data_IF_875216438959
#
_entry.id   IF_875216438959
#
_cell.length_a   1.000
_cell.length_b   1.000
_cell.length_c   1.000
_cell.angle_alpha   90.00
_cell.angle_beta   90.00
_cell.angle_gamma   90.00
#
_symmetry.space_group_name_H-M   'P 1'
#
loop_
_entity.id
_entity.type
_entity.pdbx_description
1 polymer ?
#
# COMPACT_ATOMS: atom_id res chain seq x y z
N UNK A 1 44.45 -29.17 -33.33
CA UNK A 1 45.56 -28.10 -32.54
C UNK A 1 44.75 -26.38 -32.34
N UNK A 2 44.64 -26.36 -31.03
CA UNK A 2 44.45 -24.76 -30.73
C UNK A 2 43.16 -24.09 -31.04
N UNK A 3 42.59 -23.12 -30.29
CA UNK A 3 42.84 -23.03 -29.02
C UNK A 3 41.70 -21.92 -28.47
N UNK A 4 41.93 -21.82 -27.20
CA UNK A 4 40.60 -21.55 -26.21
C UNK A 4 41.35 -19.94 -26.07
N UNK A 5 39.68 -19.07 -25.73
CA UNK A 5 40.12 -17.69 -24.71
C UNK A 5 39.01 -17.06 -24.65
N UNK A 6 39.29 -17.39 -23.05
CA UNK A 6 37.88 -16.18 -22.53
C UNK A 6 38.32 -14.61 -21.91
N UNK A 7 37.48 -13.66 -22.48
CA UNK A 7 37.77 -12.38 -21.69
C UNK A 7 36.87 -12.03 -20.83
N UNK A 8 37.50 -11.78 -19.66
CA UNK A 8 36.98 -10.87 -18.78
C UNK A 8 37.09 -9.49 -18.82
N UNK A 9 36.22 -9.02 -18.07
CA UNK A 9 36.33 -7.02 -18.27
C UNK A 9 35.72 -6.81 -16.61
N UNK A 10 36.90 -6.23 -16.22
CA UNK A 10 36.54 -5.46 -14.85
C UNK A 10 36.67 -3.69 -15.00
N UNK A 11 36.02 -3.16 -14.61
CA UNK A 11 36.24 -1.75 -14.12
C UNK A 11 37.40 -1.27 -13.12
N UNK A 12 37.85 -0.48 -13.47
CA UNK A 12 39.21 0.32 -12.78
C UNK A 12 38.21 1.72 -12.04
N UNK A 13 38.65 2.01 -10.67
CA UNK A 13 38.63 3.67 -10.14
C UNK A 13 39.81 4.00 -10.33
N UNK A 14 39.68 5.24 -10.49
CA UNK A 14 40.28 6.56 -10.46
C UNK A 14 39.91 8.00 -11.12
N UNK A 15 40.09 9.65 -10.54
CA UNK A 15 40.02 9.53 -9.84
C UNK A 15 40.19 11.71 -9.70
N UNK A 16 39.45 12.48 -9.29
CA UNK A 16 39.11 13.76 -8.59
C UNK A 16 40.12 14.81 -9.80
N UNK A 17 39.05 16.10 -10.15
CA UNK A 17 39.53 16.73 -9.03
C UNK A 17 38.25 17.87 -9.45
N UNK A 18 38.50 19.26 -8.80
CA UNK A 18 37.16 20.02 -8.02
C UNK A 18 37.26 21.57 -8.89
N UNK A 19 36.36 22.43 -8.96
CA UNK A 19 35.97 24.04 -9.24
C UNK A 19 35.77 24.18 -10.03
N UNK A 20 34.41 24.88 -10.57
CA UNK A 20 33.84 26.18 -9.71
C UNK A 20 34.09 27.51 -10.38
N UNK A 21 32.93 28.42 -10.34
CA UNK A 21 31.99 28.81 -10.04
C UNK A 21 30.53 29.07 -11.28
N UNK A 22 29.83 29.42 -11.54
CA UNK A 22 28.29 29.84 -10.78
C UNK A 22 27.49 30.06 -11.80
N UNK A 23 26.10 30.08 -10.92
CA UNK A 23 24.82 30.70 -11.58
C UNK A 23 24.31 30.00 -12.67
N UNK A 24 22.56 29.28 -12.61
CA UNK A 24 21.37 30.00 -12.26
C UNK A 24 20.84 29.44 -11.20
N UNK A 25 19.98 29.36 -10.66
CA UNK A 25 18.42 28.56 -10.05
C UNK A 25 17.39 29.09 -10.27
N UNK A 26 16.55 28.43 -10.27
CA UNK A 26 15.04 28.48 -10.40
C UNK A 26 14.45 27.15 -11.07
N UNK A 27 14.16 26.12 -10.85
CA UNK A 27 12.88 25.40 -10.30
C UNK A 27 12.75 24.08 -9.05
N UNK A 28 12.41 24.41 -8.18
CA UNK A 28 11.69 23.94 -7.05
C UNK A 28 10.61 24.54 -6.08
N UNK A 29 9.60 24.24 -6.45
CA UNK A 29 8.51 24.59 -5.30
C UNK A 29 6.88 24.59 -5.64
N UNK A 30 6.60 24.31 -3.90
CA UNK A 30 5.37 23.48 -4.17
C UNK A 30 6.06 22.04 -4.03
N UNK A 31 5.39 21.04 -3.25
CA UNK A 31 4.78 21.13 -2.00
C UNK A 31 5.74 20.95 -0.95
N UNK A 32 5.69 22.16 -0.38
CA UNK A 32 5.66 21.89 1.47
C UNK A 32 5.14 21.99 2.73
N UNK A 33 3.44 21.38 2.24
CA UNK A 33 2.35 21.53 2.95
C UNK A 33 1.99 20.48 4.28
N UNK A 34 2.72 21.04 5.32
CA UNK A 34 2.14 19.80 6.59
C UNK A 34 3.28 19.52 7.42
N UNK A 35 3.67 20.81 7.91
CA UNK A 35 4.43 20.57 8.83
C UNK A 35 4.42 21.97 9.73
N UNK A 36 3.38 22.27 10.52
CA UNK A 36 3.33 23.27 11.18
C UNK A 36 3.85 23.62 12.38
N UNK A 37 5.14 23.74 13.04
CA UNK A 37 5.84 23.66 13.46
C UNK A 37 5.69 25.41 14.46
N UNK A 38 5.10 25.84 14.82
CA UNK A 38 4.62 26.93 15.69
C UNK A 38 6.09 27.31 16.41
N UNK A 39 6.06 28.15 15.38
CA UNK A 39 7.92 29.17 15.90
C UNK A 39 7.17 30.04 17.07
N UNK A 40 7.69 29.51 18.77
CA UNK A 40 7.34 30.07 19.29
C UNK A 40 7.79 31.65 19.30
N UNK A 41 7.16 32.81 19.10
CA UNK A 41 7.79 33.98 19.36
C UNK A 41 7.40 34.28 20.64
N UNK A 42 8.23 34.65 21.64
CA UNK A 42 8.48 35.18 22.48
C UNK A 42 7.76 36.62 22.41
N UNK A 43 6.51 36.77 22.68
CA UNK A 43 6.10 38.45 23.11
C UNK A 43 6.49 39.53 23.82
N UNK A 44 6.55 40.46 23.40
CA UNK A 44 7.16 41.57 24.26
C UNK A 44 6.94 41.57 25.02
N UNK A 45 5.49 40.98 25.97
CA UNK A 45 5.18 41.21 27.09
C UNK A 45 6.23 40.15 28.39
N UNK A 46 6.37 38.68 27.32
CA UNK A 46 7.39 38.02 27.83
C UNK A 46 8.49 38.34 27.96
N UNK A 47 9.35 39.22 27.11
CA UNK A 47 10.42 40.18 26.87
C UNK A 47 10.73 40.70 28.66
N UNK A 48 9.57 41.57 28.77
CA UNK A 48 9.25 42.83 29.75
C UNK A 48 9.60 42.33 31.00
N UNK A 49 8.62 41.05 31.07
CA UNK A 49 8.61 40.21 32.56
C UNK A 49 9.79 39.23 32.57
N UNK A 50 10.67 39.00 31.99
CA UNK A 50 11.92 38.71 31.76
C UNK A 50 12.64 39.53 32.48
N UNK A 51 12.59 40.94 32.05
CA UNK A 51 13.34 42.28 32.92
C UNK A 51 13.18 42.31 34.06
N UNK A 52 11.72 42.84 34.09
CA UNK A 52 10.88 42.60 35.65
C UNK A 52 11.59 41.72 36.43
N UNK A 53 11.67 40.77 35.69
CA UNK A 53 12.26 39.64 36.77
C UNK A 53 13.85 39.55 37.20
N UNK A 54 14.39 40.23 36.42
CA UNK A 54 16.15 40.64 36.59
C UNK A 54 16.29 41.47 37.58
N UNK A 55 15.18 42.55 37.78
CA UNK A 55 15.68 43.66 38.69
C UNK A 55 15.16 43.44 40.41
N UNK A 56 14.11 42.40 40.80
CA UNK A 56 14.59 41.46 41.79
C UNK A 56 15.54 40.33 42.15
N UNK A 57 16.31 40.46 41.36
CA UNK A 57 16.94 38.83 41.89
C UNK A 57 17.97 39.05 42.62
N UNK A 58 18.46 40.22 43.08
CA UNK A 58 19.93 40.91 44.11
C UNK A 58 19.83 39.83 45.50
N UNK A 59 18.61 39.61 45.95
CA UNK A 59 18.64 39.40 47.38
C UNK A 59 18.03 38.11 47.57
N UNK A 60 18.29 36.59 46.72
CA UNK A 60 17.80 35.44 46.38
C UNK A 60 18.78 35.08 45.49
N UNK A 61 20.78 34.28 45.41
CA UNK A 61 20.66 33.74 44.42
C UNK A 61 20.27 32.67 44.20
N UNK A 62 19.76 32.62 42.77
CA UNK A 62 19.28 30.42 42.66
C UNK A 62 20.30 30.42 42.58
N UNK A 63 20.08 29.04 43.45
CA UNK A 63 21.09 28.13 43.92
C UNK A 63 22.00 27.22 42.38
N UNK A 64 23.12 27.12 42.13
CA UNK A 64 22.93 26.10 40.99
C UNK A 64 22.71 24.83 41.03
N UNK A 65 22.23 24.60 39.79
CA UNK A 65 21.72 22.83 39.97
C UNK A 65 22.94 22.04 40.44
N UNK A 66 23.05 21.18 42.02
CA UNK A 66 24.00 20.21 41.90
C UNK A 66 23.67 19.23 41.02
N UNK A 67 25.39 18.29 40.92
CA UNK A 67 25.45 17.35 39.80
C UNK A 67 24.56 16.53 39.98
N UNK A 68 23.78 16.32 41.22
CA UNK A 68 22.45 15.18 41.30
C UNK A 68 21.00 15.73 40.36
N UNK A 69 20.89 17.06 40.66
CA UNK A 69 19.87 17.42 39.83
C UNK A 69 19.87 17.45 38.66
N UNK A 70 21.55 17.85 37.71
CA UNK A 70 21.61 17.79 36.01
C UNK A 70 21.28 16.05 36.08
N UNK A 71 22.03 14.99 36.88
CA UNK A 71 22.31 13.86 36.36
C UNK A 71 20.33 13.28 36.85
N UNK A 72 19.81 13.95 37.04
CA UNK A 72 18.76 13.60 37.55
C UNK A 72 17.47 13.64 36.08
N UNK A 73 17.86 15.19 35.75
CA UNK A 73 17.03 15.74 34.16
C UNK A 73 17.92 14.71 33.21
N UNK A 74 19.58 14.53 33.26
CA UNK A 74 19.68 13.84 31.80
C UNK A 74 19.27 12.86 31.90
N UNK A 75 19.13 12.05 33.05
CA UNK A 75 18.44 10.30 32.93
C UNK A 75 16.82 10.41 33.05
N UNK A 76 16.25 11.65 33.00
CA UNK A 76 14.65 11.85 32.31
C UNK A 76 14.66 12.17 31.06
N UNK A 77 15.79 13.28 30.37
CA UNK A 77 15.40 13.28 29.26
C UNK A 77 16.08 12.21 28.39
N UNK A 78 16.59 11.56 28.94
CA UNK A 78 17.36 10.15 28.32
C UNK A 78 15.83 9.26 28.38
N UNK A 79 15.36 8.62 29.45
CA UNK A 79 14.04 8.12 29.45
C UNK A 79 13.16 8.65 28.82
N UNK A 80 12.53 9.77 28.27
CA UNK A 80 11.60 10.79 27.31
C UNK A 80 11.94 10.16 25.99
N UNK A 81 13.85 10.74 26.10
CA UNK A 81 13.72 10.11 24.27
C UNK A 81 13.70 8.33 24.31
N UNK A 82 14.39 7.87 25.02
CA UNK A 82 14.37 6.29 24.87
C UNK A 82 12.35 5.81 24.91
N UNK A 83 11.50 6.43 25.49
CA UNK A 83 10.14 6.51 25.55
C UNK A 83 9.64 6.59 23.92
N UNK A 84 10.10 7.98 23.57
CA UNK A 84 10.10 8.42 21.92
C UNK A 84 10.62 7.33 21.11
N UNK A 85 11.48 7.15 21.20
CA UNK A 85 12.05 5.66 20.14
C UNK A 85 11.62 4.99 20.25
N UNK A 86 11.24 3.93 21.46
CA UNK A 86 10.10 3.51 21.51
C UNK A 86 9.02 3.14 20.93
N UNK A 87 8.32 4.41 21.48
CA UNK A 87 6.94 4.38 20.84
C UNK A 87 7.06 4.43 19.13
N UNK A 88 7.96 5.34 18.89
CA UNK A 88 8.43 5.34 16.94
C UNK A 88 8.15 4.06 16.24
N UNK A 89 9.23 3.06 17.05
CA UNK A 89 9.76 1.93 16.45
C UNK A 89 8.49 0.65 16.40
N UNK A 90 7.60 1.02 17.77
CA UNK A 90 6.59 -0.23 17.48
C UNK A 90 5.42 0.60 16.68
N UNK A 91 5.49 1.43 15.96
CA UNK A 91 4.70 2.21 14.97
C UNK A 91 4.78 2.43 13.28
N UNK A 92 6.50 2.00 12.87
CA UNK A 92 6.81 1.68 12.05
C UNK A 92 6.56 0.09 11.46
N UNK A 93 5.99 -0.15 10.22
CA UNK A 93 5.79 -1.68 9.88
C UNK A 93 7.09 -2.50 10.19
N UNK A 94 7.45 -3.62 10.45
CA UNK A 94 8.10 -4.58 10.53
C UNK A 94 8.38 -5.06 9.33
N UNK A 95 9.71 -4.89 8.56
CA UNK A 95 10.36 -5.26 7.20
C UNK A 95 10.18 -6.32 7.08
N UNK A 96 10.53 -7.34 8.24
CA UNK A 96 10.79 -8.92 8.12
C UNK A 96 9.14 -9.47 8.25
N UNK A 97 8.15 -8.41 8.38
CA UNK A 97 6.99 -9.49 8.77
C UNK A 97 6.73 -10.36 7.20
N UNK A 98 5.72 -10.71 7.23
CA UNK A 98 5.12 -11.71 5.94
C UNK A 98 4.86 -10.75 4.07
N UNK A 99 4.52 -9.67 4.84
CA UNK A 99 3.63 -8.39 4.25
C UNK A 99 5.02 -7.89 3.41
N UNK A 100 5.94 -8.02 3.85
CA UNK A 100 6.85 -7.12 3.22
C UNK A 100 8.27 -8.39 2.46
N UNK A 101 8.70 -9.60 2.98
CA UNK A 101 9.17 -10.19 2.72
C UNK A 101 8.84 -11.85 2.02
N UNK A 102 7.33 -11.91 1.70
CA UNK A 102 6.75 -12.86 1.25
C UNK A 102 6.52 -12.22 -0.16
N UNK A 103 7.25 -12.81 -1.69
CA UNK A 103 7.12 -13.10 -3.06
C UNK A 103 5.74 -12.30 -3.72
N UNK A 104 4.78 -12.91 -3.22
CA UNK A 104 3.13 -13.20 -3.28
C UNK A 104 2.50 -11.41 -3.04
N UNK A 105 2.88 -11.05 -1.88
CA UNK A 105 2.55 -9.91 -1.54
C UNK A 105 3.81 -8.23 -1.48
N UNK A 106 5.15 -8.64 -0.90
CA UNK A 106 5.76 -7.82 -1.02
C UNK A 106 5.72 -6.86 -1.99
N UNK A 107 5.84 -6.74 -3.25
CA UNK A 107 5.00 -5.82 -4.17
C UNK A 107 3.96 -4.86 -4.34
N UNK A 108 3.11 -5.49 -3.37
CA UNK A 108 1.57 -4.47 -3.15
C UNK A 108 1.65 -4.20 -1.77
N UNK A 109 2.24 -4.59 -0.86
CA UNK A 109 2.50 -3.74 0.54
C UNK A 109 3.67 -2.84 0.26
N UNK A 110 4.37 -2.42 -0.75
CA UNK A 110 4.46 -0.69 -0.88
C UNK A 110 3.67 0.06 -1.32
N UNK A 111 2.69 0.16 -2.06
CA UNK A 111 1.46 0.92 -2.00
C UNK A 111 0.88 1.15 -0.52
N UNK A 112 0.99 0.13 0.26
CA UNK A 112 0.10 0.53 1.93
C UNK A 112 0.91 1.00 2.53
N UNK A 113 2.78 1.43 2.02
CA UNK A 113 3.26 2.33 2.47
C UNK A 113 2.70 3.56 3.41
N UNK A 114 2.01 3.81 2.43
CA UNK A 114 1.49 5.14 2.39
C UNK A 114 0.20 5.06 3.76
N UNK A 115 -0.26 3.91 3.72
CA UNK A 115 -1.68 3.63 4.34
C UNK A 115 -1.17 3.97 5.80
N UNK A 116 -0.05 2.96 6.05
CA UNK A 116 0.43 3.15 7.35
C UNK A 116 0.72 4.28 8.19
N UNK A 117 1.20 5.53 6.92
CA UNK A 117 1.66 6.58 7.49
C UNK A 117 0.10 7.19 8.03
N UNK A 118 -0.73 7.21 6.57
CA UNK A 118 -1.69 8.28 7.25
C UNK A 118 -2.77 7.43 8.04
N UNK A 119 -2.70 6.22 8.64
CA UNK A 119 -3.25 5.63 9.38
C UNK A 119 -3.09 5.63 11.10
N UNK A 120 -1.71 6.04 11.17
CA UNK A 120 -0.77 5.53 12.27
C UNK A 120 -1.73 5.64 13.56
N UNK A 121 -2.33 7.24 13.67
CA UNK A 121 -2.79 7.85 14.59
C UNK A 121 -4.10 7.36 15.19
N UNK A 122 -4.97 6.37 13.84
CA UNK A 122 -6.07 6.09 14.26
C UNK A 122 -5.99 4.26 14.26
N UNK A 123 -4.97 3.77 14.34
CA UNK A 123 -4.71 2.52 14.29
C UNK A 123 -5.20 1.68 15.86
N UNK A 124 -5.75 1.01 15.63
CA UNK A 124 -6.28 0.71 16.88
C UNK A 124 -5.85 -0.67 17.41
N UNK A 125 -5.03 -1.51 16.30
CA UNK A 125 -4.78 -2.72 16.54
C UNK A 125 -3.51 -2.64 16.67
N UNK A 126 -2.24 -4.20 17.20
CA UNK A 126 -1.06 -3.78 17.24
C UNK A 126 -0.84 -3.76 15.61
N UNK A 127 0.70 -3.26 15.66
CA UNK A 127 1.36 -3.50 14.01
C UNK A 127 1.05 -4.21 13.51
N UNK A 128 1.51 -5.67 14.40
CA UNK A 128 1.76 -6.79 14.48
C UNK A 128 0.82 -7.59 13.52
N UNK A 129 -0.61 -7.80 14.44
CA UNK A 129 -1.66 -7.91 14.33
C UNK A 129 -2.50 -7.40 12.69
N UNK A 130 -2.06 -6.04 12.76
CA UNK A 130 -2.26 -5.31 11.27
C UNK A 130 -1.60 -5.93 9.87
N UNK A 131 -0.27 -6.20 10.20
CA UNK A 131 0.73 -6.01 9.18
C UNK A 131 0.29 -7.47 8.78
N UNK A 132 0.05 -8.58 9.62
CA UNK A 132 -0.37 -10.37 9.55
C UNK A 132 -2.07 -10.05 8.49
N UNK A 133 -2.98 -9.08 9.03
CA UNK A 133 -4.12 -8.87 8.62
C UNK A 133 -4.35 -8.71 6.93
N UNK A 134 -3.28 -7.42 6.82
CA UNK A 134 -2.50 -6.97 5.41
C UNK A 134 -2.35 -8.09 4.48
N UNK A 135 -1.28 -8.74 5.15
CA UNK A 135 -0.93 -10.10 4.97
C UNK A 135 -1.91 -10.75 3.90
N UNK A 136 -2.92 -11.31 4.76
CA UNK A 136 -3.91 -12.51 4.38
C UNK A 136 -5.11 -11.74 3.54
N UNK A 137 -4.82 -10.24 3.51
CA UNK A 137 -6.12 -9.80 3.03
C UNK A 137 -5.45 -9.49 1.21
N UNK A 138 -4.37 -9.41 0.81
CA UNK A 138 -3.51 -9.30 -0.14
C UNK A 138 -2.73 -10.87 -0.69
N UNK A 139 -2.98 -11.35 -0.20
CA UNK A 139 -2.39 -12.78 -0.35
C UNK A 139 -3.64 -13.87 -1.70
N UNK A 140 -3.87 -14.38 -2.40
CA UNK A 140 -5.00 -14.86 -2.81
C UNK A 140 -4.96 -16.12 -2.37
N UNK A 141 -6.06 -17.21 -2.22
CA UNK A 141 -6.43 -18.46 -2.15
C UNK A 141 -5.97 -19.63 -3.13
N UNK A 142 -6.31 -18.80 -4.46
CA UNK A 142 -6.23 -19.54 -5.38
C UNK A 142 -5.17 -20.08 -5.99
N UNK A 143 -4.96 -21.55 -5.75
CA UNK A 143 -3.42 -21.76 -6.07
C UNK A 143 -3.77 -23.06 -7.53
N UNK A 144 -4.68 -22.60 -7.99
CA UNK A 144 -5.30 -23.70 -9.22
C UNK A 144 -5.48 -22.94 -10.92
N UNK A 145 -6.33 -23.61 -11.68
CA UNK A 145 -6.52 -22.28 -13.20
C UNK A 145 -7.39 -21.60 -12.63
N UNK A 146 -7.34 -19.92 -12.87
CA UNK A 146 -8.14 -19.05 -12.71
C UNK A 146 -8.60 -18.74 -13.90
N UNK A 147 -9.85 -18.44 -14.24
CA UNK A 147 -10.21 -17.55 -15.19
C UNK A 147 -10.66 -16.37 -15.43
N UNK A 148 -10.83 -15.65 -15.85
CA UNK A 148 -11.24 -13.86 -15.89
C UNK A 148 -12.10 -13.78 -14.93
N UNK A 149 -13.12 -14.29 -14.63
CA UNK A 149 -14.23 -14.01 -13.65
C UNK A 149 -13.75 -14.59 -12.11
N UNK A 150 -13.18 -15.79 -12.24
CA UNK A 150 -12.24 -15.85 -10.22
C UNK A 150 -11.88 -14.85 -10.58
N UNK A 151 -10.48 -14.38 -11.43
CA UNK A 151 -9.53 -13.60 -10.92
C UNK A 151 -10.29 -11.93 -10.40
N UNK A 152 -11.65 -11.92 -11.47
CA UNK A 152 -12.28 -10.78 -10.77
C UNK A 152 -12.64 -10.81 -9.33
N UNK A 153 -13.28 -12.29 -8.69
CA UNK A 153 -13.92 -12.46 -7.42
C UNK A 153 -12.62 -12.21 -6.59
N UNK A 154 -11.48 -12.90 -6.41
CA UNK A 154 -10.70 -12.59 -5.69
C UNK A 154 -10.40 -11.49 -5.57
N UNK A 155 -9.83 -10.23 -6.64
CA UNK A 155 -9.93 -8.59 -6.70
C UNK A 155 -11.07 -8.17 -5.65
N UNK A 156 -12.26 -8.39 -6.17
CA UNK A 156 -13.35 -8.20 -5.04
C UNK A 156 -13.37 -8.66 -3.21
N UNK A 157 -12.75 -9.87 -3.25
CA UNK A 157 -12.85 -10.44 -2.18
C UNK A 157 -11.67 -9.78 -1.27
N UNK A 158 -10.82 -9.38 -1.76
CA UNK A 158 -9.68 -8.71 -1.13
C UNK A 158 -10.08 -6.91 -0.71
N UNK A 159 -11.11 -6.35 -1.53
CA UNK A 159 -11.60 -5.19 -1.67
C UNK A 159 -12.13 -5.42 -0.32
N UNK A 160 -13.10 -6.13 0.04
CA UNK A 160 -13.62 -6.65 1.13
C UNK A 160 -12.71 -7.09 2.37
N UNK A 161 -11.69 -7.82 1.81
CA UNK A 161 -10.80 -8.19 3.58
C UNK A 161 -10.08 -6.40 3.98
N UNK A 162 -10.02 -5.89 2.88
CA UNK A 162 -9.16 -4.25 3.13
C UNK A 162 -10.16 -3.45 3.91
N UNK A 163 -11.62 -3.51 3.12
CA UNK A 163 -12.68 -2.87 4.23
C UNK A 163 -12.95 -3.22 5.50
N UNK A 164 -12.79 -4.63 6.20
CA UNK A 164 -12.84 -5.33 7.07
C UNK A 164 -11.82 -4.51 8.05
N UNK A 165 -10.76 -4.79 7.20
CA UNK A 165 -9.52 -4.02 8.42
C UNK A 165 -9.80 -2.56 8.34
N UNK A 166 -9.89 -1.90 7.31
CA UNK A 166 -10.55 -0.25 7.75
C UNK A 166 -11.66 -0.13 8.75
N UNK A 167 -12.65 -0.67 8.97
CA UNK A 167 -13.58 -0.75 9.99
C UNK A 167 -13.57 -0.76 10.88
N UNK A 168 -12.05 -2.08 11.39
CA UNK A 168 -12.12 -2.75 12.54
C UNK A 168 -10.77 -2.26 13.31
N UNK A 169 -9.63 -2.20 12.12
CA UNK A 169 -8.70 -2.05 12.79
C UNK A 169 -8.01 -0.40 12.69
N UNK A 170 -8.85 0.84 12.25
CA UNK A 170 -8.49 2.17 11.90
C UNK A 170 -10.01 2.65 12.40
N UNK A 171 -9.52 3.81 13.37
CA UNK A 171 -10.92 4.70 13.79
C UNK A 171 -11.17 5.72 12.73
N UNK A 172 -12.86 5.85 12.93
CA UNK A 172 -13.76 6.10 11.68
C UNK A 172 -12.88 7.43 11.02
N UNK A 173 -12.82 9.04 12.22
CA UNK A 173 -12.11 10.19 11.59
C UNK A 173 -10.86 9.52 10.57
N UNK A 174 -10.32 8.66 10.37
CA UNK A 174 -9.04 8.03 9.08
C UNK A 174 -9.42 7.19 8.22
N UNK A 175 -10.64 6.67 8.62
CA UNK A 175 -11.22 5.57 7.49
C UNK A 175 -11.28 6.06 5.82
N UNK A 176 -11.90 7.29 5.95
CA UNK A 176 -11.81 7.70 4.49
C UNK A 176 -10.50 7.95 3.74
N UNK A 177 -10.05 8.72 4.75
CA UNK A 177 -8.50 8.29 3.52
C UNK A 177 -7.77 7.36 3.45
N UNK A 178 -8.17 5.81 4.35
CA UNK A 178 -7.47 4.56 3.92
C UNK A 178 -8.31 3.64 2.91
N UNK A 179 -9.63 4.00 3.31
CA UNK A 179 -10.81 3.79 1.77
C UNK A 179 -9.78 4.19 0.34
N UNK A 180 -9.66 5.77 0.44
CA UNK A 180 -9.04 6.44 -0.80
C UNK A 180 -7.62 5.25 -1.13
N UNK A 181 -6.69 4.69 -0.32
CA UNK A 181 -5.90 3.98 -0.80
C UNK A 181 -6.14 2.98 -0.70
N UNK A 182 -7.52 2.18 -0.35
CA UNK A 182 -7.85 0.69 -0.69
C UNK A 182 -8.34 1.07 -2.30
N UNK A 183 -9.05 1.77 -2.64
CA UNK A 183 -9.66 1.81 -3.84
C UNK A 183 -8.99 2.18 -4.96
N UNK A 184 -7.57 2.70 -4.63
CA UNK A 184 -6.17 2.71 -5.38
C UNK A 184 -5.69 1.71 -5.93
N UNK A 185 -5.34 0.72 -4.79
CA UNK A 185 -4.90 -0.81 -4.73
C UNK A 185 -5.87 -1.45 -5.75
N UNK A 186 -7.46 -1.44 -5.18
CA UNK A 186 -8.34 -2.32 -6.21
C UNK A 186 -8.07 -1.76 -7.74
N UNK A 187 -8.10 -0.27 -8.13
CA UNK A 187 -7.65 0.44 -9.46
C UNK A 187 -6.24 -0.50 -9.73
N UNK A 188 -5.57 -0.80 -9.19
CA UNK A 188 -3.98 -0.96 -10.03
C UNK A 188 -4.05 -2.68 -10.43
N UNK A 189 -4.87 -3.04 -9.42
CA UNK A 189 -5.37 -4.14 -10.04
C UNK A 189 -5.79 -4.64 -10.91
N UNK A 190 -7.30 -3.86 -11.06
CA UNK A 190 -8.13 -4.00 -12.09
C UNK A 190 -7.15 -3.73 -13.63
N UNK A 191 -6.21 -2.64 -13.47
CA UNK A 191 -5.64 -2.44 -14.72
C UNK A 191 -4.49 -3.29 -15.01
N UNK A 192 -3.92 -3.97 -14.13
CA UNK A 192 -3.07 -4.84 -14.26
C UNK A 192 -3.33 -6.09 -15.18
N UNK A 193 -4.64 -6.40 -14.13
CA UNK A 193 -5.68 -7.44 -15.18
C UNK A 193 -6.03 -6.92 -16.83
N UNK A 194 -6.17 -5.80 -16.73
CA UNK A 194 -7.14 -5.70 -18.15
C UNK A 194 -5.84 -5.34 -19.46
N UNK A 195 -4.65 -4.89 -18.67
CA UNK A 195 -3.48 -4.53 -19.50
C UNK A 195 -3.00 -6.44 -19.82
N UNK A 196 -3.04 -7.52 -19.03
CA UNK A 196 -2.54 -8.51 -19.05
C UNK A 196 -3.47 -9.21 -20.02
N UNK A 197 -4.57 -9.33 -20.28
CA UNK A 197 -5.44 -9.58 -21.03
C UNK A 197 -5.81 -8.88 -22.41
N UNK A 198 -5.22 -7.50 -22.18
CA UNK A 198 -5.28 -7.12 -23.65
C UNK A 198 -3.82 -7.52 -24.35
N UNK A 199 -2.81 -7.77 -23.64
CA UNK A 199 -1.06 -7.51 -24.15
C UNK A 199 -1.51 -9.23 -24.57
N UNK A 200 -2.27 -10.27 -24.23
CA UNK A 200 -2.92 -11.66 -24.71
C UNK A 200 -3.36 -11.64 -25.79
N UNK A 201 -4.80 -10.67 -26.43
CA UNK A 201 -5.01 -10.39 -27.16
C UNK A 201 -3.95 -9.24 -28.42
N UNK A 202 -3.39 -8.43 -28.26
CA UNK A 202 -2.04 -8.25 -28.60
C UNK A 202 -1.74 -9.62 -29.67
N UNK A 203 -1.18 -10.76 -28.55
CA UNK A 203 0.18 -12.31 -28.88
C UNK A 203 -0.60 -13.07 -29.80
N UNK A 204 -1.97 -12.93 -29.48
CA UNK A 204 -2.95 -14.08 -30.46
C UNK A 204 -2.93 -13.47 -31.86
N UNK A 205 -3.30 -11.41 -31.70
CA UNK A 205 -3.24 -10.97 -33.24
C UNK A 205 -1.75 -11.56 -33.70
N UNK A 206 -0.69 -10.89 -33.33
CA UNK A 206 0.48 -11.55 -34.06
C UNK A 206 0.37 -12.85 -34.44
N UNK A 207 0.86 -13.91 -33.74
CA UNK A 207 0.22 -15.53 -34.21
C UNK A 207 -0.78 -15.77 -35.65
N UNK A 208 -2.01 -14.91 -35.32
CA UNK A 208 -2.81 -15.21 -36.61
C UNK A 208 -2.26 -14.58 -37.47
N UNK A 209 -1.62 -13.67 -37.63
CA UNK A 209 -1.55 -13.11 -38.66
C UNK A 209 -0.12 -14.07 -39.41
N UNK A 210 0.91 -14.59 -38.40
CA UNK A 210 1.93 -15.21 -39.29
C UNK A 210 1.34 -16.88 -39.60
N UNK A 211 0.05 -17.13 -39.15
CA UNK A 211 -0.52 -18.30 -39.19
C UNK A 211 -1.67 -17.84 -40.37
N UNK A 212 -1.57 -16.70 -41.16
CA UNK A 212 -2.74 -16.31 -41.68
C UNK A 212 -4.05 -17.11 -41.62
N UNK A 213 -4.31 -16.96 -40.47
CA UNK A 213 -5.78 -17.53 -39.67
C UNK A 213 -6.42 -16.20 -39.54
N UNK A 214 -7.09 -15.82 -40.66
CA UNK A 214 -7.77 -14.80 -41.03
C UNK A 214 -9.04 -14.71 -40.14
N UNK A 215 -10.12 -15.64 -39.58
CA UNK A 215 -10.83 -15.33 -38.69
C UNK A 215 -10.36 -14.62 -36.98
N UNK A 216 -9.21 -16.18 -36.90
CA UNK A 216 -8.47 -15.41 -35.22
C UNK A 216 -7.86 -13.84 -35.56
N UNK A 217 -7.66 -13.54 -36.84
CA UNK A 217 -7.27 -11.74 -36.72
C UNK A 217 -8.12 -11.20 -36.65
N UNK A 218 -9.51 -11.18 -37.38
CA UNK A 218 -10.73 -10.79 -36.63
C UNK A 218 -11.53 -10.44 -35.58
N UNK A 219 -11.12 -11.56 -35.13
CA UNK A 219 -11.25 -12.02 -33.55
C UNK A 219 -10.36 -11.01 -32.54
N UNK A 220 -9.21 -11.51 -32.81
CA UNK A 220 -8.19 -10.65 -31.88
C UNK A 220 -8.03 -9.22 -32.08
N UNK A 221 -8.18 -8.77 -33.10
CA UNK A 221 -8.58 -7.11 -33.42
C UNK A 221 -10.00 -6.57 -32.78
N UNK A 222 -10.80 -7.48 -32.92
CA UNK A 222 -12.40 -6.80 -31.87
C UNK A 222 -11.95 -7.17 -30.70
N UNK A 223 -11.19 -7.84 -30.44
CA UNK A 223 -11.08 -8.10 -28.67
C UNK A 223 -9.99 -6.76 -28.04
N UNK A 224 -9.06 -6.57 -28.55
CA UNK A 224 -8.38 -5.00 -29.27
C UNK A 224 -9.06 -3.80 -28.54
N UNK A 225 -9.52 -4.33 -29.69
CA UNK A 225 -11.12 -2.45 -29.89
C UNK A 225 -11.52 -2.55 -28.86
N UNK A 226 -12.16 -3.44 -28.27
CA UNK A 226 -13.59 -3.62 -26.82
C UNK A 226 -12.73 -3.57 -25.84
N UNK A 227 -11.59 -3.94 -25.59
CA UNK A 227 -10.37 -3.41 -24.44
C UNK A 227 -9.95 -2.03 -24.75
N UNK A 228 -9.80 -1.54 -25.60
CA UNK A 228 -9.43 -0.28 -25.55
C UNK A 228 -10.20 0.78 -25.62
N UNK A 229 -12.00 0.40 -25.78
CA UNK A 229 -12.88 1.23 -25.30
C UNK A 229 -13.59 0.52 -24.01
N UNK A 230 -12.62 0.09 -23.45
CA UNK A 230 -13.11 -0.10 -21.79
C UNK A 230 -14.66 -0.86 -22.41
N UNK A 231 -15.09 -1.74 -22.86
CA UNK A 231 -16.42 -2.84 -23.38
C UNK A 231 -16.18 -4.12 -23.18
N UNK A 232 -14.36 -4.67 -23.29
CA UNK A 232 -14.62 -5.84 -23.42
C UNK A 232 -15.46 -7.05 -22.21
N UNK A 233 -15.85 -8.28 -22.63
CA UNK A 233 -16.56 -8.90 -21.61
C UNK A 233 -16.01 -8.74 -20.31
N UNK A 234 -14.73 -8.95 -20.23
CA UNK A 234 -14.47 -9.55 -18.84
C UNK A 234 -13.94 -8.32 -18.20
N UNK A 235 -14.26 -7.10 -18.48
CA UNK A 235 -13.74 -5.77 -17.99
C UNK A 235 -15.60 -5.28 -17.58
N UNK A 236 -16.75 -5.75 -18.18
CA UNK A 236 -17.64 -5.38 -17.59
C UNK A 236 -18.56 -6.72 -16.56
N UNK A 237 -17.87 -7.89 -16.75
CA UNK A 237 -17.78 -8.82 -15.77
C UNK A 237 -16.93 -8.10 -14.36
N UNK A 238 -15.76 -7.52 -14.27
CA UNK A 238 -15.04 -6.76 -13.60
C UNK A 238 -15.53 -5.63 -12.66
N UNK A 239 -16.28 -4.58 -13.44
CA UNK A 239 -17.05 -3.37 -12.85
C UNK A 239 -18.22 -4.19 -12.25
N UNK A 240 -19.23 -5.18 -12.68
CA UNK A 240 -20.32 -5.88 -12.26
C UNK A 240 -19.95 -6.61 -10.81
N UNK A 241 -18.46 -7.51 -10.57
CA UNK A 241 -18.26 -7.73 -9.52
C UNK A 241 -17.23 -6.92 -8.36
N UNK A 242 -16.76 -6.16 -8.76
CA UNK A 242 -16.52 -5.10 -7.70
C UNK A 242 -17.78 -4.11 -7.52
N UNK A 243 -18.97 -4.06 -8.29
CA UNK A 243 -20.26 -3.19 -7.86
C UNK A 243 -21.26 -4.43 -7.01
N UNK A 244 -21.17 -5.65 -7.03
CA UNK A 244 -21.61 -6.43 -6.07
C UNK A 244 -20.79 -6.47 -4.81
N UNK A 245 -19.61 -6.40 -4.48
CA UNK A 245 -19.04 -5.96 -3.25
C UNK A 245 -19.17 -4.57 -2.51
N UNK A 246 -19.42 -3.48 -3.39
CA UNK A 246 -19.98 -2.61 -3.20
C UNK A 246 -21.22 -2.49 -2.05
N UNK A 247 -22.11 -3.16 -2.49
CA UNK A 247 -23.52 -3.47 -2.23
C UNK A 247 -24.15 -4.50 -2.11
N UNK A 248 -23.34 -5.52 -1.55
CA UNK A 248 -23.93 -6.83 -0.83
C UNK A 248 -23.59 -6.31 0.70
N UNK A 249 -24.84 -6.98 1.02
CA UNK A 249 -25.04 -6.73 2.46
C UNK A 249 -24.27 -7.36 3.92
N UNK A 250 -23.73 -8.71 3.38
CA UNK A 250 -22.79 -9.54 3.76
C UNK A 250 -21.79 -9.70 2.78
N UNK A 251 -20.45 -11.01 3.32
CA UNK A 251 -19.58 -11.69 2.10
C UNK A 251 -20.89 -13.24 1.62
N UNK A 252 -21.92 -13.42 2.40
CA UNK A 252 -22.56 -14.46 2.18
C UNK A 252 -22.95 -13.99 0.84
N UNK A 253 -24.20 -12.65 0.66
CA UNK A 253 -24.83 -12.01 0.13
C UNK A 253 -24.03 -11.81 -1.55
N UNK A 254 -22.65 -11.73 -1.15
CA UNK A 254 -21.90 -10.99 -2.25
C UNK A 254 -21.36 -12.74 -2.62
N UNK A 255 -21.21 -13.52 -2.43
CA UNK A 255 -21.15 -15.39 -2.39
C UNK A 255 -22.32 -15.67 -3.58
N UNK A 256 -23.45 -15.29 -3.05
CA UNK A 256 -24.73 -15.72 -3.16
C UNK A 256 -24.86 -15.20 -5.23
N UNK A 257 -24.40 -14.01 -5.26
CA UNK A 257 -24.53 -13.32 -6.74
C UNK A 257 -23.64 -13.67 -6.81
N UNK A 258 -22.22 -13.66 -6.66
CA UNK A 258 -20.88 -14.69 -7.80
C UNK A 258 -21.45 -15.81 -7.74
N UNK A 259 -21.65 -16.62 -7.64
CA UNK A 259 -22.78 -17.90 -7.50
C UNK A 259 -23.65 -17.66 -8.89
N UNK A 260 -24.47 -16.82 -8.45
CA UNK A 260 -25.62 -16.41 -9.78
C UNK A 260 -25.55 -16.27 -10.63
N UNK A 261 -24.12 -15.22 -11.06
CA UNK A 261 -23.06 -14.48 -12.11
C UNK A 261 -22.44 -16.10 -12.80
N UNK A 262 -21.75 -16.64 -12.12
CA UNK A 262 -21.04 -17.96 -12.74
C UNK A 262 -22.19 -18.86 -13.45
N UNK A 263 -23.59 -18.77 -12.60
CA UNK A 263 -24.03 -19.61 -13.27
C UNK A 263 -24.99 -19.23 -14.52
N UNK A 264 -25.19 -17.64 -14.40
CA UNK A 264 -25.82 -17.21 -15.87
C UNK A 264 -24.99 -17.38 -16.59
N UNK A 265 -23.31 -17.61 -16.48
CA UNK A 265 -22.53 -17.39 -17.76
C UNK A 265 -22.13 -19.09 -18.19
N UNK A 266 -22.84 -19.63 -17.78
CA UNK A 266 -23.09 -21.30 -17.63
C UNK A 266 -22.12 -22.44 -17.14
N UNK A 267 -22.14 -22.01 -16.14
CA UNK A 267 -21.79 -22.99 -14.62
C UNK A 267 -20.15 -23.63 -14.95
N UNK A 268 -19.42 -22.92 -14.58
CA UNK A 268 -17.69 -24.00 -14.39
C UNK A 268 -17.62 -24.11 -13.57
N UNK A 269 -17.47 -25.79 -13.18
CA UNK A 269 -16.94 -26.79 -12.26
C UNK A 269 -16.03 -26.00 -10.89
N UNK A 270 -14.96 -25.12 -11.61
CA UNK A 270 -13.24 -24.98 -11.45
C UNK A 270 -13.95 -23.49 -11.23
N UNK A 271 -14.56 -22.78 -11.42
CA UNK A 271 -15.34 -21.60 -10.78
C UNK A 271 -16.24 -21.27 -9.95
N UNK A 272 -16.71 -22.72 -9.59
CA UNK A 272 -17.70 -22.37 -8.78
C UNK A 272 -16.50 -23.11 -7.38
N UNK A 273 -15.43 -24.04 -7.79
CA UNK A 273 -14.74 -24.44 -7.02
C UNK A 273 -13.27 -23.54 -6.20
N UNK A 274 -13.40 -22.18 -7.23
CA UNK A 274 -12.81 -21.28 -6.59
C UNK A 274 -13.25 -20.21 -5.88
N UNK A 275 -14.61 -20.35 -5.92
CA UNK A 275 -15.43 -19.42 -5.14
C UNK A 275 -15.36 -19.80 -4.12
N UNK A 276 -15.42 -21.94 -4.23
CA UNK A 276 -15.27 -21.60 -2.28
C UNK A 276 -14.23 -21.69 -1.58
N UNK A 277 -13.18 -21.39 -2.45
CA UNK A 277 -11.73 -21.56 -1.92
C UNK A 277 -11.70 -20.22 -1.69
N UNK A 278 -12.70 -19.16 -1.83
CA UNK A 278 -12.49 -17.60 -1.44
C UNK A 278 -13.49 -17.95 -0.51
N UNK A 279 -14.66 -18.46 0.12
CA UNK A 279 -15.74 -18.38 1.15
C UNK A 279 -14.93 -18.75 2.54
N UNK A 280 -14.52 -20.01 2.22
CA UNK A 280 -13.26 -20.34 3.18
C UNK A 280 -11.96 -19.80 3.78
N UNK A 281 -11.73 -19.14 2.93
CA UNK A 281 -10.53 -18.04 3.39
C UNK A 281 -10.64 -16.95 3.58
N UNK A 282 -12.24 -16.44 3.98
CA UNK A 282 -12.99 -15.32 4.46
C UNK A 282 -13.46 -16.01 5.55
N UNK A 283 -14.32 -16.79 5.60
CA UNK A 283 -14.23 -17.21 7.13
C UNK A 283 -13.10 -17.91 7.94
N UNK A 284 -12.12 -18.30 7.78
CA UNK A 284 -11.11 -18.21 8.66
C UNK A 284 -10.27 -16.66 8.97
N UNK A 285 -10.79 -15.82 7.85
CA UNK A 285 -10.08 -14.46 7.47
C UNK A 285 -11.03 -13.58 9.22
N UNK A 286 -12.31 -13.89 9.25
CA UNK A 286 -13.18 -13.19 9.97
C UNK A 286 -13.40 -13.90 11.21
N UNK A 287 -12.91 -14.92 11.69
CA UNK A 287 -12.72 -15.78 13.14
C UNK A 287 -11.21 -15.22 13.49
N UNK A 288 -10.03 -15.25 12.55
CA UNK A 288 -8.98 -15.14 13.12
C UNK A 288 -8.77 -13.37 13.34
N UNK A 289 -9.92 -12.40 12.89
CA UNK A 289 -9.49 -10.93 12.66
C UNK A 289 -10.67 -10.23 13.71
N UNK A 290 -11.48 -10.86 13.75
CA UNK A 290 -12.69 -10.06 14.49
C UNK A 290 -12.21 -10.03 16.20
#
# INVERSE_FOLDING_TARGET
MDGITFYKISPSLSSYTTEDTAQSSNVLNADASLANFEVIQLSEAGLARSKEHTEQHDQYPLSPLTEEQIKAQDEAVKQLRDQLIAAQLNRIPNLASPLFSDPVTAADAFDFSSWFVMTQEGTTSSTVRLTAALHEALSSPLNGVMTDTTLAFDIAAKKEKLTFINDHFIAEGYRSQASGVINRYIDKLVKRRDNLLLGQAEAELALSIDFADAKRTEAAQSDIETFKAGTHRTQREMVQTLSIADNARSFADMLDQFEMMVRNNGSSVVELQNISQIADHWEDFIQKYA
#
